data_IF_579908526061
#
_entry.id   IF_579908526061
#
_cell.length_a   1.000
_cell.length_b   1.000
_cell.length_c   1.000
_cell.angle_alpha   90.00
_cell.angle_beta   90.00
_cell.angle_gamma   90.00
#
_symmetry.space_group_name_H-M   'P 1'
#
loop_
_entity.id
_entity.type
_entity.pdbx_description
1 polymer ?
#
# COMPACT_ATOMS: atom_id res chain seq x y z
N UNK A 1 -0.38 2.07 22.09
CA UNK A 1 -0.85 1.78 20.53
C UNK A 1 -2.20 3.16 20.60
N UNK A 2 -1.74 3.15 19.58
CA UNK A 2 -2.53 4.44 18.88
C UNK A 2 -4.39 3.31 18.12
N UNK A 3 -4.97 4.21 18.42
CA UNK A 3 -6.88 3.70 17.48
C UNK A 3 -6.36 3.97 15.99
N UNK A 4 -6.54 2.47 15.51
CA UNK A 4 -6.29 2.51 13.38
C UNK A 4 -7.73 3.34 12.84
N UNK A 5 -7.73 4.16 12.37
CA UNK A 5 -8.35 4.71 11.18
C UNK A 5 -9.81 4.04 10.84
N UNK A 6 -10.73 4.10 10.64
CA UNK A 6 -11.66 3.45 9.47
C UNK A 6 -10.76 2.86 8.06
N UNK A 7 -9.44 3.78 7.47
CA UNK A 7 -9.50 3.67 6.23
C UNK A 7 -8.33 3.19 5.90
N UNK A 8 -7.56 2.73 7.15
CA UNK A 8 -6.32 1.95 7.96
C UNK A 8 -7.01 0.72 7.81
N UNK A 9 -7.79 0.55 9.06
CA UNK A 9 -8.80 -1.25 8.84
C UNK A 9 -9.06 -1.86 7.72
N UNK A 10 -9.53 -0.75 6.77
CA UNK A 10 -10.12 -0.91 5.81
C UNK A 10 -8.87 -1.23 4.52
N UNK A 11 -7.89 -0.48 4.65
CA UNK A 11 -6.63 -1.27 3.36
C UNK A 11 -5.91 -2.35 4.22
N UNK A 12 -5.83 -2.20 5.53
CA UNK A 12 -5.48 -3.58 5.95
C UNK A 12 -6.14 -4.70 5.60
N UNK A 13 -7.23 -5.22 5.78
CA UNK A 13 -8.66 -5.86 4.97
C UNK A 13 -8.35 -6.40 3.75
N UNK A 14 -8.28 -5.37 3.08
CA UNK A 14 -7.91 -5.33 1.60
C UNK A 14 -6.64 -6.31 1.18
N UNK A 15 -5.44 -5.81 1.64
CA UNK A 15 -4.55 -6.49 1.79
C UNK A 15 -4.27 -8.08 2.13
N UNK A 16 -4.96 -8.51 3.56
CA UNK A 16 -4.86 -9.59 3.71
C UNK A 16 -5.87 -10.22 2.96
N UNK A 17 -7.18 -10.05 2.43
CA UNK A 17 -7.79 -10.76 1.61
C UNK A 17 -7.12 -10.84 0.56
N UNK A 18 -6.61 -10.24 -0.05
CA UNK A 18 -6.21 -10.26 -1.63
C UNK A 18 -4.46 -11.02 -2.13
N UNK A 19 -3.81 -11.02 -0.69
CA UNK A 19 -2.00 -11.33 -0.66
C UNK A 19 -1.80 -11.96 0.53
N UNK A 20 -2.30 -12.35 1.67
CA UNK A 20 -1.80 -12.87 2.66
C UNK A 20 -1.82 -14.64 2.17
N UNK A 21 -1.17 -15.34 2.31
CA UNK A 21 -1.47 -16.35 1.99
C UNK A 21 -2.13 -17.31 3.09
N UNK A 22 -1.70 -16.46 4.68
CA UNK A 22 -2.20 -17.77 5.30
C UNK A 22 -3.57 -17.11 6.11
N UNK A 23 -4.17 -16.24 5.26
CA UNK A 23 -6.14 -15.64 5.26
C UNK A 23 -6.84 -16.67 4.41
N UNK A 24 -7.50 -17.62 5.10
CA UNK A 24 -8.56 -18.22 5.03
C UNK A 24 -10.04 -16.82 5.42
N UNK A 25 -11.14 -17.20 4.36
CA UNK A 25 -12.21 -16.18 4.63
C UNK A 25 -13.14 -16.68 5.33
N UNK A 26 -12.99 -17.73 5.40
CA UNK A 26 -14.22 -18.50 6.74
C UNK A 26 -13.51 -18.77 8.35
N UNK A 27 -12.10 -19.13 8.42
CA UNK A 27 -11.75 -19.49 9.53
C UNK A 27 -10.74 -18.24 9.77
N UNK A 28 -10.37 -17.39 9.45
CA UNK A 28 -9.37 -15.99 9.34
C UNK A 28 -7.84 -15.82 9.13
N UNK A 29 -7.34 -15.70 9.94
CA UNK A 29 -5.71 -15.97 9.47
C UNK A 29 -5.26 -17.15 10.62
N UNK A 30 -4.98 -18.11 9.58
CA UNK A 30 -4.55 -19.67 9.53
C UNK A 30 -3.13 -19.58 10.46
N UNK A 31 -2.84 -20.24 11.65
CA UNK A 31 -1.46 -20.13 12.62
C UNK A 31 -0.60 -21.11 11.64
N UNK A 32 0.48 -20.14 11.61
CA UNK A 32 1.75 -20.60 11.28
C UNK A 32 2.75 -20.42 12.55
N UNK A 33 2.88 -21.44 13.44
CA UNK A 33 3.36 -21.07 14.57
C UNK A 33 3.20 -19.95 15.67
N UNK A 34 2.89 -18.70 15.10
CA UNK A 34 2.63 -17.71 15.63
C UNK A 34 0.98 -17.15 15.78
N UNK A 35 1.04 -16.07 16.27
CA UNK A 35 -0.94 -16.15 16.95
C UNK A 35 -1.19 -14.87 15.92
N UNK A 36 -1.83 -14.50 15.03
CA UNK A 36 -2.28 -14.07 14.07
C UNK A 36 -3.68 -13.24 14.22
N UNK A 37 -3.43 -12.09 15.22
CA UNK A 37 -4.40 -11.10 15.66
C UNK A 37 -4.88 -10.14 14.68
N UNK A 38 -4.58 -10.52 13.88
CA UNK A 38 -5.32 -9.55 12.20
C UNK A 38 -6.56 -9.29 12.19
N UNK A 39 -7.61 -10.13 12.93
CA UNK A 39 -8.74 -9.95 13.05
C UNK A 39 -9.32 -10.41 13.93
N UNK A 40 -8.90 -10.40 15.37
CA UNK A 40 -8.95 -10.67 17.01
C UNK A 40 -10.48 -9.04 17.10
N UNK A 41 -10.95 -9.30 18.20
CA UNK A 41 -12.15 -8.16 18.45
C UNK A 41 -12.11 -7.05 18.70
N UNK A 42 -10.64 -7.14 19.19
CA UNK A 42 -9.94 -6.21 19.72
C UNK A 42 -8.64 -5.55 18.89
N UNK A 43 -9.08 -4.25 17.95
CA UNK A 43 -7.80 -3.89 17.30
C UNK A 43 -6.94 -3.23 17.41
N UNK A 44 -6.24 -4.00 18.79
CA UNK A 44 -5.25 -3.81 19.64
C UNK A 44 -4.38 -4.88 20.01
N UNK A 45 -4.17 -5.28 18.67
CA UNK A 45 -3.06 -6.52 18.67
C UNK A 45 -1.73 -6.27 17.79
N UNK A 46 -0.37 -6.60 18.11
CA UNK A 46 0.33 -6.16 17.53
C UNK A 46 0.36 -6.80 16.06
N UNK A 47 0.91 -6.65 14.61
CA UNK A 47 0.53 -7.05 12.82
C UNK A 47 1.71 -8.40 13.44
N UNK A 48 0.88 -9.63 12.86
CA UNK A 48 1.78 -11.12 12.73
C UNK A 48 2.72 -10.74 11.72
N UNK A 49 3.76 -11.63 12.41
CA UNK A 49 5.13 -11.57 11.34
C UNK A 49 5.59 -11.61 9.75
N UNK A 50 4.07 -12.42 9.44
CA UNK A 50 4.13 -12.25 8.07
C UNK A 50 3.31 -11.66 7.74
N UNK A 51 2.84 -10.99 7.73
CA UNK A 51 1.63 -9.68 7.69
C UNK A 51 2.62 -8.24 7.75
N UNK A 52 3.73 -8.35 8.65
CA UNK A 52 4.33 -7.04 8.77
C UNK A 52 5.54 -7.24 7.59
N UNK A 53 6.35 -8.72 7.32
CA UNK A 53 7.15 -8.51 6.23
C UNK A 53 6.77 -8.85 5.43
N UNK A 54 5.47 -9.89 4.55
CA UNK A 54 5.32 -10.31 3.41
C UNK A 54 4.27 -9.32 2.93
N UNK A 55 3.14 -9.02 3.37
CA UNK A 55 2.05 -8.76 3.09
C UNK A 55 1.60 -6.84 3.24
N UNK A 56 2.67 -6.29 4.44
CA UNK A 56 2.16 -4.68 4.71
C UNK A 56 3.28 -4.02 3.39
N UNK A 57 4.38 -4.50 2.86
CA UNK A 57 5.21 -3.57 2.08
C UNK A 57 4.63 -3.88 0.84
N UNK A 58 3.53 -4.54 0.69
CA UNK A 58 2.81 -4.30 -0.95
C UNK A 58 2.00 -3.20 -1.11
N UNK A 59 1.98 -1.97 0.89
CA UNK A 59 1.34 -0.92 0.38
C UNK A 59 1.98 0.31 1.01
N UNK A 60 3.17 1.17 0.86
CA UNK A 60 4.06 1.39 1.19
C UNK A 60 3.56 2.61 2.13
N UNK A 61 2.30 2.93 1.28
CA UNK A 61 1.27 4.13 2.21
C UNK A 61 1.50 3.86 3.60
N UNK A 62 0.31 2.34 3.48
CA UNK A 62 0.02 1.92 4.49
C UNK A 62 1.24 1.92 5.66
N UNK A 63 2.11 1.36 4.98
CA UNK A 63 3.28 0.80 5.86
C UNK A 63 3.73 1.98 6.85
N UNK A 64 4.26 2.66 6.06
CA UNK A 64 4.33 4.46 6.67
C UNK A 64 3.52 4.80 7.90
N UNK A 65 1.98 4.92 7.47
CA UNK A 65 1.09 5.51 8.25
C UNK A 65 1.06 4.39 9.76
N UNK A 66 1.48 3.09 9.32
CA UNK A 66 1.51 2.56 10.35
C UNK A 66 2.58 2.47 11.60
N UNK A 67 3.74 2.88 10.98
CA UNK A 67 4.63 2.64 11.76
C UNK A 67 5.34 4.07 12.20
N UNK A 68 4.70 5.08 11.40
CA UNK A 68 4.92 6.57 12.27
C UNK A 68 4.41 7.09 13.19
N UNK A 69 4.61 7.42 14.70
CA UNK A 69 4.26 8.17 15.97
C UNK A 69 3.48 9.04 15.48
N UNK A 70 3.15 9.69 14.98
CA UNK A 70 2.55 11.24 14.35
C UNK A 70 1.21 11.29 13.21
N UNK A 71 1.51 12.70 12.46
CA UNK A 71 0.55 12.89 11.38
C UNK A 71 1.05 11.78 10.59
N UNK A 72 -0.06 11.66 9.60
CA UNK A 72 0.29 10.69 8.30
C UNK A 72 0.91 11.23 7.34
N UNK A 73 1.93 10.20 6.98
CA UNK A 73 3.26 10.70 6.00
C UNK A 73 2.36 11.71 4.74
N UNK A 74 3.02 12.38 4.54
CA UNK A 74 3.19 13.45 3.46
C UNK A 74 2.80 12.50 1.87
N UNK A 75 1.83 12.14 1.34
CA UNK A 75 1.49 11.71 0.25
C UNK A 75 0.92 12.34 -1.11
N UNK A 76 1.61 12.02 -2.20
CA UNK A 76 0.96 12.72 -3.50
C UNK A 76 0.48 11.89 -4.39
N UNK A 77 -0.74 12.64 -4.98
CA UNK A 77 -1.45 11.79 -5.91
C UNK A 77 -0.47 11.77 -7.43
N UNK A 78 -0.39 10.20 -8.20
CA UNK A 78 0.20 9.85 -9.01
C UNK A 78 -0.03 10.79 -10.22
N UNK A 79 0.35 11.66 -10.93
CA UNK A 79 -0.11 12.66 -11.96
C UNK A 79 -0.79 11.27 -13.16
N UNK A 80 -0.26 9.89 -12.95
CA UNK A 80 -0.60 8.76 -14.10
C UNK A 80 -1.53 8.06 -13.97
N UNK A 81 -1.40 7.76 -12.57
CA UNK A 81 -2.86 6.00 -11.96
C UNK A 81 -3.45 7.10 -11.16
N UNK A 82 -3.41 8.21 -10.48
CA UNK A 82 -4.40 8.96 -9.56
C UNK A 82 -3.95 8.58 -7.98
N UNK A 83 -3.30 7.40 -8.03
CA UNK A 83 -3.07 6.41 -6.40
C UNK A 83 -1.89 7.41 -5.84
N UNK A 84 -1.94 7.72 -4.50
CA UNK A 84 -1.46 8.03 -3.61
C UNK A 84 0.16 7.61 -3.23
N UNK A 85 0.93 8.33 -3.19
CA UNK A 85 2.47 7.33 -2.95
C UNK A 85 3.01 8.86 -2.43
N UNK A 86 3.68 8.00 -1.28
CA UNK A 86 4.91 8.65 -0.73
C UNK A 86 6.22 8.96 -2.06
N UNK A 87 6.52 10.44 -1.74
CA UNK A 87 7.50 11.16 -2.82
C UNK A 87 8.46 11.06 -1.62
N UNK A 88 9.65 10.33 -2.70
CA UNK A 88 11.39 10.61 -2.35
C UNK A 88 11.94 11.38 -3.06
N UNK A 89 12.19 12.72 -2.32
CA UNK A 89 12.92 13.50 -2.62
C UNK A 89 11.99 14.33 -4.05
N UNK A 90 12.63 14.46 -5.08
CA UNK A 90 12.16 15.09 -6.12
C UNK A 90 11.10 13.46 -7.39
N UNK A 91 10.80 12.65 -6.64
CA UNK A 91 10.09 11.55 -6.94
C UNK A 91 8.02 12.04 -7.92
N UNK A 92 8.44 11.63 -9.14
CA UNK A 92 6.75 12.29 -9.49
C UNK A 92 6.00 11.12 -9.83
N UNK A 93 6.38 10.22 -9.78
CA UNK A 93 5.25 9.09 -10.14
C UNK A 93 5.71 8.08 -8.82
N UNK A 94 4.21 7.18 -9.11
CA UNK A 94 4.38 5.90 -8.15
C UNK A 94 4.82 4.47 -8.12
N UNK A 95 5.42 4.66 -9.35
CA UNK A 95 6.09 3.69 -9.62
C UNK A 95 6.97 3.51 -11.16
N UNK A 96 7.79 2.45 -11.25
CA UNK A 96 8.62 2.77 -13.02
C UNK A 96 7.88 2.65 -13.69
N UNK A 97 6.55 1.61 -13.71
CA UNK A 97 5.24 1.73 -14.61
C UNK A 97 5.33 3.08 -15.19
N UNK A 98 4.28 3.55 -13.92
CA UNK A 98 3.97 4.99 -14.24
C UNK A 98 4.51 5.90 -14.85
N UNK A 99 5.89 6.10 -14.79
CA UNK A 99 7.13 6.64 -15.13
C UNK A 99 7.12 6.50 -16.57
N UNK A 100 7.38 5.39 -17.16
CA UNK A 100 7.45 4.71 -17.93
C UNK A 100 6.26 4.98 -19.19
N UNK A 101 4.49 5.12 -18.52
CA UNK A 101 3.74 5.30 -19.27
C UNK A 101 3.54 6.58 -19.44
N UNK A 102 3.92 7.55 -18.29
CA UNK A 102 4.14 9.00 -19.02
C UNK A 102 5.74 9.68 -19.78
N UNK A 103 6.32 8.87 -19.80
CA UNK A 103 7.47 8.80 -20.57
C UNK A 103 6.89 8.63 -22.47
N UNK A 104 6.19 7.38 -22.62
CA UNK A 104 5.74 6.91 -23.74
C UNK A 104 4.65 8.26 -24.50
N UNK A 105 3.66 8.35 -22.88
CA UNK A 105 2.71 9.85 -23.41
C UNK A 105 3.35 10.93 -24.12
N UNK A 106 4.33 11.64 -23.17
CA UNK A 106 4.99 12.50 -24.38
C UNK A 106 6.21 12.38 -25.40
N UNK A 107 6.57 11.18 -25.34
CA UNK A 107 7.47 10.42 -27.12
C UNK A 107 6.32 10.54 -27.93
N UNK A 108 4.76 9.84 -27.85
CA UNK A 108 3.65 9.97 -28.56
C UNK A 108 3.20 11.37 -29.47
N UNK A 109 3.30 11.92 -28.39
CA UNK A 109 3.18 13.67 -28.31
C UNK A 109 3.85 14.25 -29.38
N UNK A 110 4.87 14.53 -29.03
CA UNK A 110 6.25 14.80 -29.58
C UNK A 110 6.37 14.53 -30.90
N UNK A 111 6.04 13.02 -31.50
CA UNK A 111 5.72 12.62 -32.89
C UNK A 111 4.73 12.53 -33.65
N UNK A 112 3.17 13.01 -32.99
CA UNK A 112 2.25 13.57 -33.60
C UNK A 112 2.21 14.89 -34.10
N UNK A 113 3.28 16.03 -33.74
CA UNK A 113 3.83 17.22 -33.69
C UNK A 113 4.46 17.33 -34.59
N UNK A 114 5.01 16.83 -34.10
CA UNK A 114 7.11 17.63 -35.13
C UNK A 114 6.84 16.02 -35.95
N UNK A 115 6.55 14.63 -36.19
CA UNK A 115 6.94 13.97 -37.48
C UNK A 115 5.93 13.03 -37.62
N UNK A 116 4.89 13.68 -38.00
CA UNK A 116 3.54 13.43 -38.63
C UNK A 116 2.94 13.80 -38.97
#
# INVERSE_FOLDING_TARGET
>A
MRELTREEKAAIRSLVVKWCANYDREMGCLPLDCECYMLGKCWTGAYCRYFREAVLPLNPVLEAALNTEGPAPETRPCPVCGRPFLPDGRRRYCSRACSKAARQKKQRGYMRKYRG
#
